data_IF_889019680459
#
_entry.id   IF_889019680459
#
_cell.length_a   1.000
_cell.length_b   1.000
_cell.length_c   1.000
_cell.angle_alpha   90.00
_cell.angle_beta   90.00
_cell.angle_gamma   90.00
#
_symmetry.space_group_name_H-M   'P 1'
#
loop_
_entity.id
_entity.type
_entity.pdbx_description
1 polymer ?
#
# COMPACT_ATOMS: atom_id res chain seq x y z
N UNK A 1 0.42 0.35 -19.92
CA UNK A 1 -0.39 0.86 -21.04
C UNK A 1 0.13 1.48 -22.06
N UNK A 2 0.48 1.05 -23.34
CA UNK A 2 0.99 1.75 -24.62
C UNK A 2 2.51 2.09 -24.17
N UNK A 3 3.17 1.22 -23.62
CA UNK A 3 5.05 0.94 -23.56
C UNK A 3 5.14 1.77 -22.58
N UNK A 4 4.35 2.67 -21.16
CA UNK A 4 4.55 3.55 -20.55
C UNK A 4 5.03 2.68 -19.12
N UNK A 5 6.32 3.18 -18.90
CA UNK A 5 6.76 2.69 -16.95
C UNK A 5 5.79 3.05 -16.29
N UNK A 6 5.37 2.35 -15.30
CA UNK A 6 4.81 2.90 -14.05
C UNK A 6 5.99 2.37 -13.33
N UNK A 7 7.23 3.35 -12.33
CA UNK A 7 8.15 2.87 -11.67
C UNK A 7 7.36 4.30 -10.48
N UNK A 8 8.94 4.21 -9.54
CA UNK A 8 8.34 5.48 -8.36
C UNK A 8 8.55 6.80 -8.71
N UNK A 9 9.32 7.38 -10.39
CA UNK A 9 9.36 8.15 -10.64
C UNK A 9 7.52 8.51 -11.25
N UNK A 10 6.93 7.68 -11.74
CA UNK A 10 5.57 8.00 -12.23
C UNK A 10 4.52 8.48 -10.77
N UNK A 11 4.98 7.35 -9.83
CA UNK A 11 4.11 7.54 -8.29
C UNK A 11 4.48 9.08 -8.15
N UNK A 12 5.30 9.43 -7.78
CA UNK A 12 6.18 10.72 -7.09
C UNK A 12 5.51 11.94 -8.13
N UNK A 13 5.28 11.94 -9.17
CA UNK A 13 4.80 12.89 -10.61
C UNK A 13 3.43 12.63 -9.93
N UNK A 14 2.17 11.89 -9.97
CA UNK A 14 1.25 11.24 -9.57
C UNK A 14 0.76 11.60 -8.06
N UNK A 15 1.44 11.79 -7.22
CA UNK A 15 1.35 12.49 -6.13
C UNK A 15 1.84 14.44 -6.44
N UNK A 16 2.66 14.48 -6.76
CA UNK A 16 3.14 15.84 -7.20
C UNK A 16 2.32 17.02 -6.27
N UNK A 17 0.53 17.24 -6.59
CA UNK A 17 -0.29 18.23 -6.52
C UNK A 17 -0.65 17.96 -4.89
N UNK A 18 -0.64 16.62 -4.45
CA UNK A 18 -1.21 16.38 -3.26
C UNK A 18 0.07 16.89 -2.00
N UNK A 19 1.08 16.24 -2.85
CA UNK A 19 2.15 16.76 -1.86
C UNK A 19 2.57 18.50 -1.82
N UNK A 20 2.51 19.13 -2.89
CA UNK A 20 2.71 20.68 -3.02
C UNK A 20 1.45 20.74 -1.94
N UNK A 21 0.31 20.38 -2.06
CA UNK A 21 -1.16 21.16 -0.97
C UNK A 21 -0.83 20.33 0.48
N UNK A 22 0.14 19.25 0.30
CA UNK A 22 0.35 18.88 2.25
C UNK A 22 1.01 19.85 2.59
N UNK A 23 2.35 20.08 1.61
CA UNK A 23 3.28 21.39 2.14
C UNK A 23 2.89 22.84 2.18
N UNK A 24 1.58 23.12 1.32
CA UNK A 24 1.40 24.54 2.08
C UNK A 24 0.18 24.37 2.91
N UNK A 25 -0.05 23.55 3.99
CA UNK A 25 0.04 23.23 5.70
C UNK A 25 -1.51 22.81 5.16
N UNK A 26 -2.15 22.26 4.14
CA UNK A 26 -3.63 21.92 4.97
C UNK A 26 -3.39 20.18 4.81
N UNK A 27 -4.24 19.76 5.61
CA UNK A 27 -4.79 18.48 5.73
C UNK A 27 -4.40 17.59 4.55
N UNK A 28 -3.65 16.60 4.66
CA UNK A 28 -4.10 15.46 3.11
C UNK A 28 -3.77 13.82 3.95
N UNK A 29 -5.01 13.28 3.10
CA UNK A 29 -4.88 11.78 3.82
C UNK A 29 -5.26 10.85 2.19
N UNK A 30 -4.37 9.94 2.63
CA UNK A 30 -4.95 8.91 1.61
C UNK A 30 -6.24 7.68 1.67
N UNK A 31 -7.31 8.71 1.70
CA UNK A 31 -8.47 7.42 2.25
C UNK A 31 -8.50 6.50 2.32
N UNK A 32 -7.98 5.52 0.77
CA UNK A 32 -7.60 4.39 0.29
C UNK A 32 -6.59 4.27 -0.33
N UNK A 33 -5.86 2.72 -0.01
CA UNK A 33 -4.69 2.15 -0.38
C UNK A 33 -4.97 0.84 -0.69
N UNK A 34 -4.16 0.03 -1.53
CA UNK A 34 -3.80 -1.60 -1.37
C UNK A 34 -3.90 -2.30 -2.77
N UNK A 35 -4.04 -3.62 -2.97
CA UNK A 35 -4.25 -4.17 -4.14
C UNK A 35 -4.55 -5.18 -4.48
N UNK A 36 -5.23 -5.87 -5.54
CA UNK A 36 -6.17 -6.98 -5.03
C UNK A 36 -5.47 -8.03 -5.10
N UNK A 37 -5.83 -9.29 -4.39
CA UNK A 37 -5.66 -10.20 -4.36
C UNK A 37 -4.72 -11.50 -5.00
N UNK A 38 -4.79 -11.14 -6.25
CA UNK A 38 -4.61 -11.47 -7.85
C UNK A 38 -3.62 -11.15 -8.08
N UNK A 39 -2.58 -10.04 -7.39
CA UNK A 39 -1.41 -9.67 -7.87
C UNK A 39 -0.85 -11.00 -7.18
N UNK A 40 0.83 -11.16 -7.92
CA UNK A 40 1.60 -11.86 -7.06
C UNK A 40 2.33 -10.90 -5.91
N UNK A 41 1.91 -11.82 -4.75
CA UNK A 41 2.46 -10.82 -3.68
C UNK A 41 3.96 -9.92 -3.39
N UNK A 42 5.13 -10.64 -4.03
CA UNK A 42 6.50 -9.87 -4.26
C UNK A 42 6.37 -8.16 -4.98
N UNK A 43 5.46 -8.48 -5.81
CA UNK A 43 5.13 -7.73 -6.64
C UNK A 43 4.33 -6.26 -6.20
N UNK A 44 3.02 -7.09 -5.50
CA UNK A 44 2.68 -6.16 -4.38
C UNK A 44 3.33 -5.11 -3.42
N UNK A 45 4.29 -5.98 -2.69
CA UNK A 45 5.10 -5.20 -1.68
C UNK A 45 5.99 -4.62 -2.13
N UNK A 46 6.60 -4.81 -3.19
CA UNK A 46 7.70 -3.78 -4.05
C UNK A 46 6.70 -2.36 -4.49
N UNK A 47 5.57 -2.74 -4.96
CA UNK A 47 4.81 -1.52 -5.88
C UNK A 47 4.34 -0.69 -4.41
N UNK A 48 3.98 -1.23 -3.02
CA UNK A 48 3.14 -0.54 -1.95
C UNK A 48 4.41 -0.22 -0.88
N UNK A 49 5.53 -0.53 -1.18
CA UNK A 49 6.64 0.19 -0.38
C UNK A 49 6.87 1.24 -1.04
N UNK A 50 6.99 1.51 -2.63
CA UNK A 50 7.19 2.89 -2.58
C UNK A 50 6.02 3.98 -3.22
N UNK A 51 4.62 3.30 -2.56
CA UNK A 51 3.68 4.15 -2.65
C UNK A 51 3.34 4.43 -0.92
N UNK A 52 3.89 3.62 -0.19
CA UNK A 52 4.20 4.21 1.61
C UNK A 52 5.08 5.12 1.62
N UNK A 53 6.36 4.60 1.16
CA UNK A 53 7.04 5.79 1.55
C UNK A 53 6.80 7.30 0.78
N UNK A 54 7.07 6.81 -0.47
CA UNK A 54 6.12 8.49 -0.75
C UNK A 54 5.48 9.34 0.26
N UNK A 55 4.38 8.51 0.42
CA UNK A 55 3.35 8.68 1.48
C UNK A 55 3.66 9.73 2.71
N UNK A 56 4.61 8.64 3.68
CA UNK A 56 5.28 8.85 5.10
C UNK A 56 6.13 10.07 4.59
N UNK A 57 7.26 10.07 3.74
CA UNK A 57 7.95 11.13 3.45
C UNK A 57 7.58 12.22 3.23
N UNK A 58 5.81 12.42 2.71
CA UNK A 58 5.23 13.81 2.94
C UNK A 58 4.60 13.89 3.90
N UNK A 59 4.77 13.13 4.92
CA UNK A 59 3.87 13.19 6.02
C UNK A 59 2.09 12.91 5.87
N UNK A 60 1.84 12.71 5.01
CA UNK A 60 0.19 11.61 4.21
C UNK A 60 0.08 10.49 4.81
N UNK A 61 -0.86 10.98 5.75
CA UNK A 61 -1.33 9.35 6.43
C UNK A 61 -2.10 8.56 5.47
N UNK A 62 -2.52 7.45 5.27
CA UNK A 62 -3.10 6.42 4.78
C UNK A 62 -3.81 5.26 5.66
N UNK A 63 -4.65 5.02 4.93
CA UNK A 63 -5.48 4.04 5.27
C UNK A 63 -5.92 2.39 4.11
N UNK A 64 -5.40 1.06 4.18
CA UNK A 64 -5.95 0.48 4.09
C UNK A 64 -7.35 -0.21 3.72
N UNK A 65 -7.52 0.08 2.35
CA UNK A 65 -9.21 -0.58 1.50
C UNK A 65 -9.51 -1.49 2.66
N UNK A 66 -9.00 -2.56 3.46
CA UNK A 66 -9.72 -3.32 4.20
C UNK A 66 -8.44 -3.88 5.14
N UNK A 67 -8.92 -4.12 6.86
CA UNK A 67 -8.01 -5.07 7.50
C UNK A 67 -7.97 -6.56 6.84
N UNK A 68 -9.47 -6.52 7.24
CA UNK A 68 -9.93 -8.16 6.87
C UNK A 68 -10.77 -8.49 5.58
N UNK A 69 -10.11 -8.56 4.57
CA UNK A 69 -10.75 -9.24 3.01
C UNK A 69 -9.47 -8.87 1.52
N UNK A 70 -9.46 -8.94 0.64
CA UNK A 70 -9.18 -9.30 -0.70
C UNK A 70 -7.86 -8.27 -0.81
N UNK A 71 -8.08 -7.11 -0.09
CA UNK A 71 -7.39 -6.04 0.46
C UNK A 71 -6.20 -5.78 1.23
N UNK A 72 -6.61 -6.67 2.41
CA UNK A 72 -6.66 -6.55 3.68
C UNK A 72 -5.48 -7.39 4.43
N UNK A 73 -4.97 -7.21 5.38
CA UNK A 73 -3.33 -7.93 6.19
C UNK A 73 -3.78 -9.52 6.90
N UNK A 74 -5.73 -9.64 6.72
CA UNK A 74 -6.50 -10.60 6.78
C UNK A 74 -7.00 -11.22 6.06
N UNK A 75 -6.89 -12.38 6.02
CA UNK A 75 -8.33 -13.11 5.42
C UNK A 75 -7.90 -13.00 4.17
N UNK A 76 -7.14 -12.65 3.24
CA UNK A 76 -6.79 -11.37 1.79
C UNK A 76 -6.94 -12.99 0.62
N UNK A 77 -6.84 -14.02 1.14
CA UNK A 77 -6.83 -14.81 0.05
C UNK A 77 -5.87 -15.16 -0.93
N UNK A 78 -4.99 -14.60 -1.06
CA UNK A 78 -3.60 -14.37 -1.70
C UNK A 78 -2.89 -15.79 -1.88
N UNK A 79 -2.98 -16.37 -3.62
CA UNK A 79 -2.41 -18.10 -3.30
C UNK A 79 -1.03 -17.79 -3.06
N UNK A 80 -0.04 -17.20 -3.11
CA UNK A 80 1.27 -17.20 -2.80
C UNK A 80 1.76 -16.71 -1.59
N UNK A 81 0.94 -16.30 -0.53
CA UNK A 81 1.43 -16.35 0.43
C UNK A 81 0.99 -17.33 1.58
N UNK A 82 2.12 -17.14 2.37
CA UNK A 82 2.63 -18.34 3.42
C UNK A 82 2.01 -17.49 5.18
N UNK A 83 0.63 -17.73 4.86
CA UNK A 83 -0.08 -16.75 6.19
C UNK A 83 0.52 -17.68 7.14
N UNK A 84 0.34 -16.27 8.63
CA UNK A 84 0.25 -17.19 9.47
C UNK A 84 -1.16 -17.44 10.74
N UNK A 85 -1.10 -18.26 11.34
CA UNK A 85 -2.44 -18.18 12.39
C UNK A 85 -2.86 -16.81 13.46
N UNK A 86 -3.67 -16.27 13.12
CA UNK A 86 -3.89 -15.55 14.23
C UNK A 86 -5.03 -15.43 14.92
N UNK A 87 -5.68 -15.98 15.78
CA UNK A 87 -6.85 -15.83 16.73
C UNK A 87 -7.86 -16.69 15.34
N UNK A 88 -7.65 -17.68 14.51
CA UNK A 88 -8.26 -18.45 13.94
C UNK A 88 -8.35 -17.74 12.45
N UNK A 89 -7.42 -16.71 12.05
CA UNK A 89 -7.21 -15.77 11.08
C UNK A 89 -6.34 -16.00 10.54
N UNK A 90 -6.13 -15.95 8.62
CA UNK A 90 -5.11 -16.03 8.39
C UNK A 90 -3.91 -14.66 7.93
N UNK A 91 -2.93 -14.51 8.86
CA UNK A 91 -2.16 -13.16 8.58
C UNK A 91 -1.32 -13.01 7.87
N UNK A 92 -1.03 -11.87 6.89
CA UNK A 92 -0.18 -11.64 6.01
C UNK A 92 1.09 -11.16 6.73
N UNK A 93 1.99 -11.42 7.39
CA UNK A 93 3.12 -11.05 8.26
C UNK A 93 4.31 -9.77 7.24
N UNK A 94 3.81 -9.97 6.50
CA UNK A 94 4.95 -9.19 5.47
C UNK A 94 4.41 -8.60 5.23
N UNK A 95 3.07 -8.22 4.83
CA UNK A 95 2.68 -6.78 4.17
C UNK A 95 2.23 -6.02 6.14
N UNK A 96 1.78 -6.98 6.88
CA UNK A 96 1.56 -5.85 8.61
C UNK A 96 2.94 -5.60 8.96
N UNK A 97 4.33 -6.37 8.67
CA UNK A 97 5.79 -5.58 8.50
C UNK A 97 5.94 -4.47 7.66
N UNK A 98 5.30 -4.55 6.44
CA UNK A 98 5.42 -3.18 5.48
C UNK A 98 4.67 -2.19 6.19
N UNK A 99 3.41 -2.33 6.87
CA UNK A 99 2.59 -1.32 7.36
C UNK A 99 3.27 -0.86 8.78
N UNK A 100 3.67 -1.59 9.76
CA UNK A 100 5.00 -0.89 10.43
C UNK A 100 5.84 -0.56 10.57
N UNK A 101 6.50 -0.78 9.14
CA UNK A 101 7.82 0.13 9.03
C UNK A 101 7.39 1.63 8.12
N UNK A 102 6.16 1.78 8.10
CA UNK A 102 6.18 3.46 7.70
C UNK A 102 4.27 3.92 8.11
#
# INVERSE_FOLDING_TARGET
MNGEMFDRTKLETYYKDWIALAKSGVGVHCGECGCWNKTPHNVFLAWFEDVLGILTENKIGYALWNFRGDFGILDSRRDDVAYEDWHGHKLDTKLLALLKKY
#
